data_IF_331400209802
#
_entry.id   IF_331400209802
#
_cell.length_a   1.000
_cell.length_b   1.000
_cell.length_c   1.000
_cell.angle_alpha   90.00
_cell.angle_beta   90.00
_cell.angle_gamma   90.00
#
_symmetry.space_group_name_H-M   'P 1'
#
loop_
_entity.id
_entity.type
_entity.pdbx_description
1 polymer ?
#
# COMPACT_ATOMS: atom_id res chain seq x y z
N UNK A 1 -0.65 23.12 -18.07
CA UNK A 1 -1.38 21.77 -17.28
C UNK A 1 -0.35 20.62 -17.35
N UNK A 2 0.13 19.94 -15.90
CA UNK A 2 0.63 19.09 -15.63
C UNK A 2 -0.38 17.69 -15.53
N UNK A 3 -0.16 16.99 -16.41
CA UNK A 3 -0.78 15.87 -17.03
C UNK A 3 -0.50 15.59 -15.47
N UNK A 4 -1.17 14.54 -14.16
CA UNK A 4 -0.48 13.89 -13.76
C UNK A 4 -0.62 12.13 -14.43
N UNK A 5 0.19 12.28 -15.43
CA UNK A 5 0.84 10.90 -15.69
C UNK A 5 0.69 9.77 -14.82
N UNK A 6 0.02 8.77 -14.63
CA UNK A 6 0.37 7.99 -13.39
C UNK A 6 0.61 6.37 -13.72
N UNK A 7 1.80 5.94 -13.64
CA UNK A 7 2.08 4.41 -13.51
C UNK A 7 1.68 3.55 -12.14
N UNK A 8 0.75 2.67 -12.39
CA UNK A 8 0.62 1.42 -11.10
C UNK A 8 1.27 0.35 -11.26
N UNK A 9 2.52 -0.32 -10.22
CA UNK A 9 2.79 -1.48 -10.65
C UNK A 9 1.74 -2.17 -8.85
N UNK A 10 1.08 -3.34 -8.92
CA UNK A 10 0.69 -3.91 -8.25
C UNK A 10 0.81 -5.10 -7.91
N UNK A 11 2.35 -5.18 -7.65
CA UNK A 11 3.33 -6.32 -7.32
C UNK A 11 2.14 -7.37 -5.94
N UNK A 12 2.41 -8.78 -5.86
CA UNK A 12 2.08 -9.19 -4.98
C UNK A 12 2.69 -9.08 -3.19
N UNK A 13 4.32 -8.81 -3.62
CA UNK A 13 5.19 -8.04 -2.44
C UNK A 13 4.82 -6.37 -2.35
N UNK A 14 4.68 -5.50 -3.14
CA UNK A 14 4.94 -4.38 -3.42
C UNK A 14 4.22 -3.87 -4.11
N UNK A 15 3.61 -2.50 -3.91
CA UNK A 15 2.88 -1.40 -4.79
C UNK A 15 3.86 -0.43 -5.35
N UNK A 16 3.97 -0.20 -6.23
CA UNK A 16 4.50 0.78 -6.71
C UNK A 16 3.39 1.94 -7.16
N UNK A 17 3.48 3.52 -7.42
CA UNK A 17 3.21 4.67 -8.19
C UNK A 17 4.33 5.13 -8.72
N UNK A 18 4.24 5.32 -10.00
CA UNK A 18 5.33 6.57 -10.34
C UNK A 18 4.50 7.83 -10.88
N UNK A 19 4.72 8.93 -10.56
CA UNK A 19 4.41 9.65 -11.41
C UNK A 19 5.44 10.76 -12.58
N UNK A 20 4.25 11.28 -13.40
CA UNK A 20 5.11 11.75 -14.92
C UNK A 20 6.09 12.58 -14.40
N UNK A 21 7.29 13.02 -14.58
CA UNK A 21 8.35 14.14 -13.99
C UNK A 21 8.27 14.17 -12.86
N UNK A 22 8.10 13.12 -11.87
CA UNK A 22 8.72 13.27 -10.63
C UNK A 22 8.92 11.72 -10.09
N UNK A 23 8.79 10.71 -11.15
CA UNK A 23 9.52 9.62 -10.38
C UNK A 23 8.12 8.53 -9.92
N UNK A 24 9.14 7.32 -9.18
CA UNK A 24 8.13 6.66 -8.27
C UNK A 24 8.19 7.54 -6.44
N UNK A 25 6.74 7.73 -6.33
CA UNK A 25 6.08 8.45 -5.62
C UNK A 25 5.92 7.16 -4.27
N UNK A 26 5.44 6.50 -4.58
CA UNK A 26 4.76 5.30 -3.85
C UNK A 26 5.59 4.30 -3.76
N UNK A 27 5.95 3.67 -2.72
CA UNK A 27 6.71 2.15 -2.86
C UNK A 27 6.46 1.05 -1.42
N UNK A 28 5.18 0.67 -1.16
CA UNK A 28 4.91 -0.07 0.34
C UNK A 28 4.86 -1.04 -0.32
N UNK A 29 4.99 -1.88 1.02
CA UNK A 29 4.10 -3.59 0.45
C UNK A 29 2.54 -3.72 0.22
N UNK A 30 2.60 -4.87 -0.34
CA UNK A 30 0.83 -5.14 -1.43
C UNK A 30 0.13 -5.88 0.03
N UNK A 31 0.27 -4.85 1.24
CA UNK A 31 -0.70 -5.57 2.84
C UNK A 31 -1.15 -4.08 2.92
N UNK A 32 -2.48 -4.79 3.52
CA UNK A 32 -3.66 -4.41 4.48
C UNK A 32 -3.77 -4.89 5.44
N UNK A 33 -4.28 -4.11 7.05
CA UNK A 33 -4.46 -4.57 7.69
C UNK A 33 -6.12 -4.25 8.22
N UNK A 34 -6.93 -5.23 8.71
CA UNK A 34 -8.24 -5.39 8.49
C UNK A 34 -8.87 -5.87 10.22
N UNK A 35 -9.81 -4.73 10.51
CA UNK A 35 -10.58 -5.64 11.63
C UNK A 35 -11.15 -6.39 11.49
N UNK A 36 -11.05 -7.70 11.81
CA UNK A 36 -12.29 -9.39 10.77
C UNK A 36 -13.64 -8.60 11.86
N UNK A 37 -13.43 -7.78 12.95
CA UNK A 37 -15.14 -7.99 13.54
C UNK A 37 -15.58 -6.57 12.74
N UNK A 38 -15.76 -5.99 12.28
CA UNK A 38 -15.89 -4.47 11.56
C UNK A 38 -15.48 -4.69 10.33
N UNK A 39 -14.64 -5.20 9.69
CA UNK A 39 -13.84 -4.78 8.30
C UNK A 39 -13.57 -3.49 8.36
N UNK A 40 -12.98 -2.92 9.05
CA UNK A 40 -12.89 -1.48 8.66
C UNK A 40 -11.40 -1.68 8.78
N UNK A 41 -10.57 -1.01 7.42
CA UNK A 41 -9.16 -0.75 7.73
C UNK A 41 -8.30 -0.62 8.95
N UNK A 42 -7.44 -1.33 9.37
CA UNK A 42 -6.58 -0.59 10.22
C UNK A 42 -5.55 0.35 9.95
N UNK A 43 -4.90 -0.61 8.72
CA UNK A 43 -3.46 -0.01 8.07
C UNK A 43 -3.53 -0.56 6.99
N UNK A 44 -2.02 0.47 6.36
CA UNK A 44 -1.79 -0.19 4.89
C UNK A 44 -0.38 -0.06 4.58
N UNK A 45 0.73 -0.89 3.90
CA UNK A 45 1.56 -0.84 3.72
C UNK A 45 2.70 -1.28 4.75
N UNK A 46 3.65 -0.29 4.95
CA UNK A 46 4.54 -1.16 6.21
C UNK A 46 4.62 -1.28 7.45
N UNK A 47 3.09 -0.31 7.73
CA UNK A 47 2.25 -0.27 9.02
C UNK A 47 1.48 -1.48 9.40
N UNK A 48 0.75 -2.07 7.99
CA UNK A 48 0.07 -2.95 8.02
C UNK A 48 1.06 -4.62 7.86
N UNK A 49 2.18 -4.52 7.55
CA UNK A 49 3.12 -5.34 7.01
C UNK A 49 3.91 -5.74 8.72
N UNK A 50 4.20 -4.48 9.46
CA UNK A 50 4.44 -4.48 10.89
C UNK A 50 3.58 -5.74 11.82
N UNK A 51 2.58 -5.86 11.37
CA UNK A 51 1.25 -6.52 12.17
C UNK A 51 1.56 -8.01 11.87
N UNK A 52 2.26 -8.00 10.34
CA UNK A 52 2.26 -9.85 10.37
C UNK A 52 2.92 -10.59 11.21
N UNK A 53 1.94 -11.64 11.72
CA UNK A 53 2.59 -12.84 12.84
C UNK A 53 2.54 -11.82 13.89
N UNK A 54 1.62 -11.11 14.02
CA UNK A 54 1.41 -10.39 15.74
C UNK A 54 0.42 -9.87 16.00
N UNK A 55 -0.61 -9.94 14.66
CA UNK A 55 -2.31 -9.76 14.92
C UNK A 55 -2.88 -11.03 16.00
N UNK A 56 -3.87 -10.28 17.28
CA UNK A 56 -4.38 -11.18 17.83
C UNK A 56 -5.30 -12.14 17.66
N UNK A 57 -5.82 -13.34 18.22
CA UNK A 57 -6.61 -14.46 17.87
C UNK A 57 -8.06 -13.78 17.86
#
# INVERSE_FOLDING_TARGET
MTSNDVGIDLGTANTLVYLGGKGIVVNEPSVVAVNKKTNQIVDVGEGAKEMLGRTPA
#
